data_IF_937409057692
#
_entry.id   IF_937409057692
#
_cell.length_a   1.000
_cell.length_b   1.000
_cell.length_c   1.000
_cell.angle_alpha   90.00
_cell.angle_beta   90.00
_cell.angle_gamma   90.00
#
_symmetry.space_group_name_H-M   'P 1'
#
loop_
_entity.id
_entity.type
_entity.pdbx_description
1 polymer ?
#
# COMPACT_ATOMS: atom_id res chain seq x y z
N UNK A 1 -84.73 -2.28 52.21
CA UNK A 1 -84.26 -3.58 51.69
C UNK A 1 -84.20 -3.04 50.08
N UNK A 2 -82.90 -3.02 49.18
CA UNK A 2 -81.57 -3.29 49.67
C UNK A 2 -80.95 -1.57 48.89
N UNK A 3 -79.55 -1.59 49.51
CA UNK A 3 -78.83 0.04 48.77
C UNK A 3 -77.72 -1.16 47.55
N UNK A 4 -77.30 0.24 46.91
CA UNK A 4 -76.12 -0.15 46.40
C UNK A 4 -75.87 0.39 44.54
N UNK A 5 -74.82 0.80 44.03
CA UNK A 5 -73.59 2.36 44.43
C UNK A 5 -72.98 2.17 42.91
N UNK A 6 -72.91 3.92 42.67
CA UNK A 6 -71.89 4.07 41.63
C UNK A 6 -70.75 3.54 41.98
N UNK A 7 -69.82 2.75 41.41
CA UNK A 7 -67.84 2.96 41.53
C UNK A 7 -68.02 2.76 39.83
N UNK A 8 -67.43 4.33 39.34
CA UNK A 8 -66.44 4.05 38.19
C UNK A 8 -65.66 3.80 37.92
N UNK A 9 -65.11 3.34 36.93
CA UNK A 9 -63.66 2.50 36.44
C UNK A 9 -63.59 3.43 35.53
N UNK A 10 -62.49 4.28 35.78
CA UNK A 10 -61.50 5.03 35.20
C UNK A 10 -60.37 3.99 34.83
N UNK A 11 -60.37 3.71 33.42
CA UNK A 11 -59.18 2.48 32.89
C UNK A 11 -58.07 3.78 32.44
N UNK A 12 -56.88 4.01 33.17
CA UNK A 12 -55.73 4.09 32.63
C UNK A 12 -55.29 3.94 32.02
N UNK A 13 -55.32 3.84 30.69
CA UNK A 13 -53.95 2.96 29.53
C UNK A 13 -52.52 3.53 29.72
N UNK A 14 -51.85 2.52 30.03
CA UNK A 14 -50.13 2.61 30.41
C UNK A 14 -49.91 2.47 28.66
N UNK A 15 -49.67 3.93 28.11
CA UNK A 15 -49.23 3.93 26.70
C UNK A 15 -47.59 3.43 27.56
N UNK A 16 -47.01 2.36 27.10
CA UNK A 16 -45.69 1.67 26.94
C UNK A 16 -44.90 2.36 25.96
N UNK A 17 -44.18 3.22 25.99
CA UNK A 17 -43.46 3.81 25.25
C UNK A 17 -41.82 3.01 25.23
N UNK A 18 -42.08 1.90 24.02
CA UNK A 18 -41.32 1.32 23.44
C UNK A 18 -40.04 2.01 22.89
N UNK A 19 -39.06 2.79 23.82
CA UNK A 19 -38.33 3.52 22.87
C UNK A 19 -37.09 2.25 22.00
N UNK A 20 -37.92 1.94 20.94
CA UNK A 20 -37.17 1.46 19.66
C UNK A 20 -35.40 2.07 19.83
N UNK A 21 -34.89 1.17 20.66
CA UNK A 21 -32.86 1.04 20.28
C UNK A 21 -32.86 1.44 18.85
N UNK A 22 -32.41 2.48 18.37
CA UNK A 22 -32.43 2.72 17.12
C UNK A 22 -31.31 1.81 16.63
N UNK A 23 -32.04 1.06 15.94
CA UNK A 23 -30.58 0.04 15.46
C UNK A 23 -29.74 1.54 14.00
N UNK A 24 -28.26 1.04 14.62
CA UNK A 24 -27.29 2.16 14.37
C UNK A 24 -27.31 1.46 12.92
N UNK A 25 -27.30 2.52 12.08
CA UNK A 25 -27.43 2.18 10.37
C UNK A 25 -25.76 1.65 9.93
N UNK A 26 -26.09 0.70 9.34
CA UNK A 26 -24.90 -0.10 9.05
C UNK A 26 -24.81 0.22 7.36
N UNK A 27 -23.25 0.72 7.77
CA UNK A 27 -22.54 1.42 5.99
C UNK A 27 -21.56 0.67 5.80
N UNK A 28 -21.32 0.24 4.93
CA UNK A 28 -20.82 -0.57 3.37
C UNK A 28 -19.11 0.71 3.21
N UNK A 29 -18.59 0.14 3.03
CA UNK A 29 -17.20 1.28 2.62
C UNK A 29 -16.33 0.34 2.00
N UNK A 30 -16.05 0.44 0.48
CA UNK A 30 -15.32 -0.32 -0.81
C UNK A 30 -13.88 -0.34 -0.22
N UNK A 31 -12.96 -1.24 -0.09
CA UNK A 31 -11.49 -1.09 -0.02
C UNK A 31 -11.06 -1.80 -1.10
N UNK A 32 -10.43 -0.84 -2.14
CA UNK A 32 -9.66 -1.33 -3.36
C UNK A 32 -8.42 -1.50 -3.41
N UNK A 33 -7.73 -2.66 -3.87
CA UNK A 33 -6.49 -2.90 -3.98
C UNK A 33 -5.60 -3.51 -5.08
N UNK A 34 -4.78 -3.48 -6.08
CA UNK A 34 -4.35 -4.43 -7.23
C UNK A 34 -4.03 -5.77 -7.06
N UNK A 35 -3.50 -5.85 -5.62
CA UNK A 35 -2.82 -7.01 -5.55
C UNK A 35 -4.15 -8.28 -4.74
N UNK A 36 -3.95 -9.49 -5.34
CA UNK A 36 -4.56 -10.89 -4.86
C UNK A 36 -4.57 -10.82 -3.15
N UNK A 37 -5.17 -10.99 -2.59
CA UNK A 37 -5.39 -11.64 -1.24
C UNK A 37 -3.91 -13.06 -1.18
N UNK A 38 -3.62 -12.66 0.49
CA UNK A 38 -2.04 -13.50 0.63
C UNK A 38 -0.96 -12.41 0.67
N UNK A 39 -1.08 -11.24 0.79
CA UNK A 39 -0.22 -9.81 0.23
C UNK A 39 -0.15 -9.29 1.49
N UNK A 40 0.75 -7.96 1.29
CA UNK A 40 1.18 -7.33 2.42
C UNK A 40 -0.46 -6.10 2.85
N UNK A 41 -0.82 -5.65 1.25
CA UNK A 41 -2.09 -5.47 0.91
C UNK A 41 -3.24 -5.94 1.76
N UNK A 42 -3.64 -7.60 1.31
CA UNK A 42 -4.58 -7.94 2.15
C UNK A 42 -4.08 -8.10 3.49
N UNK A 43 -2.85 -8.07 4.31
CA UNK A 43 -2.87 -7.89 5.75
C UNK A 43 -3.36 -6.83 6.02
N UNK A 44 -2.75 -5.70 5.50
CA UNK A 44 -3.37 -3.82 5.76
C UNK A 44 -5.21 -4.28 5.85
N UNK A 45 -5.61 -4.88 4.66
CA UNK A 45 -6.92 -4.32 4.27
C UNK A 45 -7.76 -5.60 5.24
N UNK A 46 -7.74 -6.37 5.75
CA UNK A 46 -8.35 -7.06 6.90
C UNK A 46 -7.37 -6.09 8.58
N UNK A 47 -6.23 -6.07 9.13
CA UNK A 47 -6.38 -5.43 9.62
C UNK A 47 -7.57 -4.18 9.99
N UNK A 48 -6.79 -3.48 8.98
CA UNK A 48 -8.15 -1.95 8.94
C UNK A 48 -9.29 -2.61 9.41
N UNK A 49 -10.19 -3.53 8.05
CA UNK A 49 -11.17 -4.10 8.26
C UNK A 49 -11.89 -4.43 10.06
N UNK A 50 -11.38 -5.36 10.48
CA UNK A 50 -11.69 -5.70 11.75
C UNK A 50 -11.19 -4.81 12.59
N UNK A 51 -10.40 -3.69 12.78
CA UNK A 51 -10.40 -2.85 13.81
C UNK A 51 -11.74 -1.97 13.59
N UNK A 52 -11.74 -1.33 12.41
CA UNK A 52 -13.05 -0.14 12.28
C UNK A 52 -14.41 -1.28 12.76
N UNK A 53 -14.26 -2.48 12.20
CA UNK A 53 -15.94 -3.03 13.06
C UNK A 53 -15.81 -2.92 13.92
N UNK A 54 -14.44 -3.32 15.33
CA UNK A 54 -14.58 -3.53 16.49
C UNK A 54 -14.98 -1.60 17.06
N UNK A 55 -14.67 -0.57 16.32
CA UNK A 55 -14.44 0.14 17.17
C UNK A 55 -16.07 0.66 16.92
N UNK A 56 -16.45 0.28 15.53
CA UNK A 56 -18.01 1.38 15.49
C UNK A 56 -19.02 -0.01 15.56
N UNK A 57 -18.37 -0.39 16.19
CA UNK A 57 -19.52 -2.16 17.36
C UNK A 57 -20.46 -2.76 16.20
N UNK A 58 -19.58 -2.86 14.76
CA UNK A 58 -20.65 -3.00 13.26
C UNK A 58 -21.27 -2.19 12.54
N UNK A 59 -20.92 -0.96 12.68
CA UNK A 59 -21.82 -0.11 12.04
C UNK A 59 -20.81 0.21 10.49
N UNK A 60 -19.63 0.18 10.77
CA UNK A 60 -18.88 0.64 9.50
C UNK A 60 -18.56 -0.85 9.34
N UNK A 61 -18.40 -1.57 7.92
CA UNK A 61 -18.38 -2.42 7.45
C UNK A 61 -17.22 -1.83 6.22
N UNK A 62 -16.38 -2.81 5.90
CA UNK A 62 -15.24 -2.76 4.88
C UNK A 62 -15.46 -4.28 3.79
N UNK A 63 -16.09 -3.83 2.63
CA UNK A 63 -16.23 -4.49 1.71
C UNK A 63 -14.61 -4.35 0.59
N UNK A 64 -13.74 -5.13 1.02
CA UNK A 64 -12.49 -5.71 0.24
C UNK A 64 -12.70 -6.26 -1.73
N UNK A 65 -12.03 -4.86 -1.89
CA UNK A 65 -11.85 -5.05 -3.57
C UNK A 65 -10.76 -5.46 -4.24
N UNK A 66 -9.90 -7.03 -3.79
CA UNK A 66 -8.42 -7.46 -4.16
C UNK A 66 -8.33 -7.93 -5.52
N UNK A 67 -7.41 -8.04 -5.71
CA UNK A 67 -6.90 -8.28 -7.06
C UNK A 67 -7.13 -7.45 -8.64
N UNK A 68 -7.18 -5.91 -8.17
CA UNK A 68 -7.82 -5.18 -9.40
C UNK A 68 -9.02 -5.46 -9.88
N UNK A 69 -10.02 -5.82 -8.91
CA UNK A 69 -11.35 -5.74 -9.02
C UNK A 69 -12.42 -4.32 -9.73
N UNK A 70 -11.64 -3.34 -9.11
CA UNK A 70 -11.95 -2.07 -9.57
C UNK A 70 -10.84 -1.27 -10.40
N UNK A 71 -10.16 -1.79 -10.68
CA UNK A 71 -8.65 -1.06 -11.96
C UNK A 71 -7.06 -1.59 -11.08
N UNK A 72 -6.34 -0.87 -11.93
CA UNK A 72 -5.48 -1.43 -11.35
C UNK A 72 -5.02 0.24 -10.17
N UNK A 73 -3.92 0.18 -9.56
CA UNK A 73 -3.37 1.04 -8.56
C UNK A 73 -3.87 2.90 -9.16
N UNK A 74 -3.81 3.15 -10.37
CA UNK A 74 -3.57 4.29 -11.00
C UNK A 74 -5.29 4.86 -11.42
N UNK A 75 -6.20 3.69 -11.70
CA UNK A 75 -7.69 4.32 -12.29
C UNK A 75 -8.01 4.35 -10.80
N UNK A 76 -7.95 2.95 -9.33
CA UNK A 76 -8.16 2.74 -8.36
C UNK A 76 -8.09 4.61 -7.70
N UNK A 77 -7.09 5.10 -7.58
CA UNK A 77 -6.27 6.43 -7.27
C UNK A 77 -7.40 7.16 -7.91
N UNK A 78 -7.52 7.48 -8.65
CA UNK A 78 -8.66 8.36 -9.46
C UNK A 78 -9.97 8.27 -8.60
N UNK A 79 -10.36 7.22 -8.88
CA UNK A 79 -11.65 6.52 -7.75
C UNK A 79 -11.80 7.07 -6.60
N UNK A 80 -10.80 6.90 -5.87
CA UNK A 80 -10.51 7.83 -4.33
C UNK A 80 -10.47 9.10 -4.56
N UNK A 81 -9.84 9.61 -5.83
CA UNK A 81 -10.18 10.99 -5.80
C UNK A 81 -11.53 11.60 -6.29
N UNK A 82 -12.42 10.98 -7.20
CA UNK A 82 -13.16 11.17 -7.09
C UNK A 82 -14.70 10.79 -6.24
N UNK A 83 -14.18 9.88 -5.29
CA UNK A 83 -15.25 9.96 -4.00
C UNK A 83 -16.39 8.51 -4.51
N UNK A 84 -15.79 8.35 -5.54
CA UNK A 84 -16.38 6.76 -6.21
C UNK A 84 -15.64 5.94 -5.68
N UNK A 85 -15.04 5.23 -4.76
CA UNK A 85 -14.30 4.41 -3.93
C UNK A 85 -13.73 5.07 -2.92
N UNK A 86 -13.84 4.64 -1.31
CA UNK A 86 -13.94 4.90 -0.18
C UNK A 86 -12.61 4.94 0.29
N UNK A 87 -11.63 3.56 -0.11
CA UNK A 87 -10.44 3.41 0.33
C UNK A 87 -9.39 2.90 -0.81
N UNK A 88 -8.31 3.32 -0.41
CA UNK A 88 -7.45 2.36 -1.54
C UNK A 88 -6.38 1.86 -0.83
N UNK A 89 -5.54 0.76 -1.39
CA UNK A 89 -3.85 0.82 -0.95
C UNK A 89 -3.25 1.00 -2.69
N UNK A 90 -2.47 1.80 -2.45
CA UNK A 90 -1.61 2.56 -3.49
C UNK A 90 -0.63 2.06 -3.11
N UNK A 91 1.05 1.84 -4.06
CA UNK A 91 2.09 2.13 -3.78
C UNK A 91 2.43 3.19 -3.66
N UNK A 92 3.76 3.49 -2.99
CA UNK A 92 3.98 5.11 -3.23
C UNK A 92 4.42 5.51 -4.69
N UNK A 93 4.93 4.70 -5.28
CA UNK A 93 5.47 4.81 -6.82
C UNK A 93 3.97 5.30 -7.39
N UNK A 94 3.30 4.42 -7.44
CA UNK A 94 2.02 4.87 -8.11
C UNK A 94 1.63 5.89 -7.69
N UNK A 95 1.14 6.47 -6.13
CA UNK A 95 0.91 7.43 -5.82
C UNK A 95 1.99 9.02 -6.20
N UNK A 96 3.03 8.80 -7.29
CA UNK A 96 3.98 9.81 -8.03
C UNK A 96 2.98 10.34 -9.24
N UNK A 97 1.98 9.18 -9.42
CA UNK A 97 1.12 9.73 -10.84
C UNK A 97 0.26 11.05 -10.05
N UNK A 98 0.15 11.32 -8.82
CA UNK A 98 -0.79 12.57 -8.72
C UNK A 98 -0.16 13.76 -7.61
N UNK A 99 0.86 13.36 -6.71
CA UNK A 99 1.82 13.53 -6.38
C UNK A 99 3.20 13.52 -6.39
N UNK A 100 3.94 13.86 -7.64
CA UNK A 100 5.43 13.29 -7.75
C UNK A 100 6.36 13.48 -6.71
N UNK A 101 6.02 14.30 -5.48
CA UNK A 101 7.10 14.09 -4.30
C UNK A 101 6.65 12.91 -3.95
N UNK A 102 5.49 11.89 -3.62
CA UNK A 102 5.39 10.86 -3.23
C UNK A 102 6.43 9.98 -3.21
N UNK A 103 7.26 10.01 -4.88
CA UNK A 103 8.31 9.07 -5.77
C UNK A 103 8.92 9.00 -4.66
N UNK A 104 9.58 9.89 -3.71
CA UNK A 104 10.77 9.67 -2.51
C UNK A 104 10.58 8.78 -1.98
N UNK A 105 9.32 8.16 -1.26
CA UNK A 105 9.21 6.72 -0.82
C UNK A 105 10.23 5.49 -1.49
N UNK A 106 9.96 5.78 -2.62
CA UNK A 106 10.64 5.09 -3.86
C UNK A 106 12.18 4.98 -4.10
N UNK A 107 13.03 5.79 -3.78
CA UNK A 107 14.12 5.91 -3.96
C UNK A 107 14.78 4.76 -3.98
N UNK A 108 15.71 4.59 -4.51
CA UNK A 108 16.43 3.51 -4.37
C UNK A 108 17.69 3.38 -3.08
N UNK A 109 17.63 2.21 -2.86
CA UNK A 109 18.48 2.06 -0.97
C UNK A 109 18.42 3.23 0.18
N UNK A 110 17.30 4.22 -0.52
CA UNK A 110 16.79 4.92 1.14
C UNK A 110 16.21 4.20 2.32
N UNK A 111 15.67 2.99 2.47
CA UNK A 111 15.73 2.15 3.24
C UNK A 111 17.39 1.45 3.53
N UNK A 112 17.47 0.86 4.54
CA UNK A 112 18.67 0.14 4.51
C UNK A 112 18.81 -1.15 4.75
N UNK A 113 18.05 -1.92 4.74
CA UNK A 113 17.33 -3.00 5.92
C UNK A 113 15.89 -3.17 6.30
N UNK A 114 15.92 -4.36 6.30
CA UNK A 114 14.37 -4.55 6.76
C UNK A 114 13.60 -4.08 8.12
N UNK A 115 14.63 -3.62 9.01
CA UNK A 115 14.47 -3.45 10.23
C UNK A 115 14.39 -1.48 10.22
N UNK A 116 14.75 -0.85 9.30
CA UNK A 116 14.96 0.76 8.83
C UNK A 116 13.58 0.31 8.05
N UNK A 117 13.10 -0.41 7.26
CA UNK A 117 11.92 -0.15 6.59
C UNK A 117 10.32 -0.07 8.02
N UNK A 118 10.78 -1.49 8.38
CA UNK A 118 9.31 -1.61 9.63
C UNK A 118 9.83 -0.62 10.81
N UNK A 119 10.88 0.36 11.40
CA UNK A 119 10.43 1.14 11.69
C UNK A 119 10.74 2.65 11.40
N UNK A 120 10.84 2.85 9.65
CA UNK A 120 10.53 4.16 8.68
C UNK A 120 9.29 4.20 8.56
N UNK A 121 8.45 3.32 8.11
CA UNK A 121 6.72 2.98 8.35
C UNK A 121 6.36 3.28 9.17
N UNK A 122 6.54 2.63 10.52
CA UNK A 122 5.78 2.99 12.06
C UNK A 122 6.17 4.72 12.39
N UNK A 123 7.42 5.17 12.22
CA UNK A 123 7.26 6.63 12.21
C UNK A 123 6.61 7.56 12.36
N UNK A 124 5.83 8.18 14.04
CA UNK A 124 4.70 9.14 13.58
C UNK A 124 5.42 10.57 13.06
N UNK A 125 6.52 10.31 12.84
CA UNK A 125 7.08 11.94 11.86
C UNK A 125 7.51 11.77 10.90
N UNK A 126 7.51 10.88 10.48
CA UNK A 126 7.95 10.45 8.52
C UNK A 126 5.98 10.19 8.11
N UNK A 127 4.93 9.67 8.83
CA UNK A 127 3.52 9.51 8.48
C UNK A 127 2.87 10.97 8.02
N UNK A 128 3.88 11.96 9.22
CA UNK A 128 2.85 12.77 9.33
C UNK A 128 3.59 14.02 8.31
N UNK A 129 5.04 14.28 8.02
CA UNK A 129 5.52 14.33 6.58
C UNK A 129 4.61 13.90 5.21
N UNK A 130 4.63 12.48 5.45
CA UNK A 130 3.31 12.06 4.33
C UNK A 130 2.67 12.53 4.14
N UNK A 131 1.54 12.47 5.63
CA UNK A 131 0.19 13.05 5.17
C UNK A 131 0.14 14.93 4.83
N UNK A 132 1.23 15.57 5.28
CA UNK A 132 1.42 16.83 5.01
C UNK A 132 1.50 17.23 3.55
N UNK A 133 2.30 16.33 3.12
CA UNK A 133 2.63 16.64 1.79
C UNK A 133 1.38 16.03 0.71
N UNK A 134 0.74 14.77 0.86
CA UNK A 134 -0.25 14.79 0.04
C UNK A 134 -1.58 15.42 0.30
N UNK A 135 -1.88 16.20 1.83
CA UNK A 135 -2.89 17.21 2.16
C UNK A 135 -2.28 18.42 1.31
N UNK A 136 -1.60 18.62 0.86
CA UNK A 136 -0.75 20.16 0.38
C UNK A 136 -0.48 20.29 -1.25
N UNK A 137 -0.16 18.81 -1.48
CA UNK A 137 0.05 18.66 -3.27
C UNK A 137 -0.98 17.82 -4.16
N UNK A 138 -2.28 17.60 -3.48
CA UNK A 138 -3.13 16.97 -3.94
C UNK A 138 -4.59 17.05 -3.11
N UNK A 139 -5.93 17.09 -4.16
CA UNK A 139 -7.00 17.59 -3.21
C UNK A 139 -8.11 16.11 -3.38
N UNK A 140 -8.92 16.02 -2.96
CA UNK A 140 -10.08 14.68 -3.26
C UNK A 140 -9.49 13.71 -1.73
N UNK A 141 -8.56 13.24 -1.66
CA UNK A 141 -7.94 12.13 -0.88
C UNK A 141 -7.39 12.44 0.35
N UNK A 142 -7.20 11.70 1.28
CA UNK A 142 -5.85 11.77 2.35
C UNK A 142 -5.30 10.56 2.28
N UNK A 143 -4.11 10.52 2.85
CA UNK A 143 -3.17 9.18 3.34
C UNK A 143 -4.03 9.14 4.59
N UNK A 144 -3.97 7.47 4.79
CA UNK A 144 -4.39 7.85 6.93
C UNK A 144 -3.33 6.62 7.22
N UNK A 145 -2.47 5.49 6.20
CA UNK A 145 -1.56 4.85 6.80
C UNK A 145 -0.49 4.27 5.91
N UNK A 146 0.68 4.15 6.35
CA UNK A 146 1.55 3.49 5.64
C UNK A 146 1.85 1.82 5.87
N UNK A 147 1.95 1.26 4.61
CA UNK A 147 2.21 -0.14 5.03
C UNK A 147 3.80 -0.47 3.89
N UNK A 148 3.89 -1.61 4.14
CA UNK A 148 4.78 -2.48 3.16
C UNK A 148 4.31 -3.89 2.68
N UNK A 149 5.54 -3.88 1.26
CA UNK A 149 5.35 -5.08 0.45
C UNK A 149 6.42 -5.73 0.77
N UNK A 150 7.11 -5.30 1.48
CA UNK A 150 8.56 -5.84 1.31
C UNK A 150 9.73 -5.17 0.51
N UNK A 151 10.43 -5.73 -0.20
CA UNK A 151 11.54 -5.11 -0.82
C UNK A 151 11.36 -5.75 -2.21
N UNK A 152 12.46 -4.42 -3.02
CA UNK A 152 12.20 -5.36 -4.40
C UNK A 152 13.04 -5.76 -5.01
N UNK A 153 12.90 -7.35 -5.75
CA UNK A 153 14.13 -7.82 -6.51
C UNK A 153 13.68 -7.88 -8.03
N UNK A 154 14.98 -7.59 -8.76
CA UNK A 154 14.58 -8.00 -10.14
C UNK A 154 14.65 -9.46 -10.32
N UNK A 155 13.57 -10.06 -11.00
CA UNK A 155 13.26 -11.19 -11.79
C UNK A 155 13.24 -11.15 -13.10
N UNK A 156 14.18 -12.13 -13.99
CA UNK A 156 14.64 -12.48 -15.45
C UNK A 156 14.15 -14.12 -15.89
N UNK A 157 14.48 -14.17 -16.85
CA UNK A 157 15.09 -15.31 -17.48
C UNK A 157 16.30 -15.49 -17.18
N UNK A 158 17.32 -14.64 -16.85
CA UNK A 158 18.88 -14.54 -16.48
C UNK A 158 19.15 -14.46 -15.16
N UNK A 159 20.07 -14.72 -15.27
CA UNK A 159 21.55 -14.12 -13.99
C UNK A 159 21.48 -12.75 -13.97
N UNK A 160 21.46 -12.07 -12.74
CA UNK A 160 22.22 -10.47 -12.61
C UNK A 160 22.82 -11.21 -11.19
N UNK A 161 24.00 -10.64 -11.56
CA UNK A 161 24.81 -10.92 -10.43
C UNK A 161 25.37 -9.68 -10.14
N UNK A 162 25.35 -8.24 -11.23
CA UNK A 162 25.90 -7.05 -10.82
C UNK A 162 24.76 -6.00 -11.94
N UNK A 163 25.53 -4.89 -11.65
CA UNK A 163 24.51 -4.05 -12.43
C UNK A 163 24.98 -4.04 -13.92
N UNK A 164 26.22 -4.50 -14.13
CA UNK A 164 26.24 -4.94 -15.92
C UNK A 164 25.41 -5.56 -16.92
N UNK A 165 24.81 -6.77 -16.08
CA UNK A 165 23.87 -7.87 -16.74
C UNK A 165 22.64 -7.24 -16.79
N UNK A 166 22.39 -6.26 -16.56
CA UNK A 166 21.33 -5.02 -16.83
C UNK A 166 21.62 -4.03 -18.19
N UNK A 167 22.17 -3.68 -18.35
CA UNK A 167 22.74 -3.20 -19.60
C UNK A 167 21.97 -3.54 -21.10
N UNK A 168 21.20 -2.64 -21.16
CA UNK A 168 20.63 -2.53 -22.55
C UNK A 168 19.53 -3.56 -22.17
N UNK A 169 19.16 -4.06 -21.32
CA UNK A 169 17.94 -4.86 -21.00
C UNK A 169 16.67 -3.83 -20.66
N UNK A 170 15.26 -4.37 -21.73
CA UNK A 170 13.87 -3.63 -20.93
C UNK A 170 13.35 -3.82 -19.86
N UNK A 171 13.61 -3.27 -18.94
CA UNK A 171 12.78 -3.10 -17.69
C UNK A 171 11.55 -2.93 -17.60
N UNK A 172 10.98 -3.71 -17.15
CA UNK A 172 8.96 -3.24 -16.62
C UNK A 172 9.62 -2.66 -15.53
N UNK A 173 8.76 -1.58 -15.46
CA UNK A 173 9.36 -0.21 -14.28
C UNK A 173 7.74 0.57 -13.79
N UNK A 174 7.27 0.88 -12.81
CA UNK A 174 6.33 1.78 -12.54
C UNK A 174 6.68 3.36 -12.80
N UNK A 175 5.50 3.96 -13.20
CA UNK A 175 5.53 5.44 -14.08
C UNK A 175 6.41 6.51 -12.91
N UNK A 176 7.31 6.21 -12.50
CA UNK A 176 7.54 7.37 -11.28
C UNK A 176 9.31 7.91 -11.93
N UNK A 177 9.50 9.08 -11.46
CA UNK A 177 10.94 9.53 -11.81
C UNK A 177 12.00 9.56 -11.36
N UNK A 178 12.03 8.42 -10.37
CA UNK A 178 13.09 7.76 -9.52
C UNK A 178 13.43 6.11 -10.32
N UNK A 179 12.37 6.02 -11.39
CA UNK A 179 12.58 4.66 -12.54
C UNK A 179 13.17 5.51 -13.62
N UNK A 180 12.59 6.40 -13.94
CA UNK A 180 13.19 7.07 -14.82
C UNK A 180 14.53 7.75 -14.84
N UNK A 181 15.05 7.84 -13.58
CA UNK A 181 16.54 7.94 -13.72
C UNK A 181 17.24 7.13 -13.12
N UNK A 182 16.73 5.99 -12.56
CA UNK A 182 17.71 4.68 -12.00
C UNK A 182 17.99 3.72 -13.17
N UNK A 183 17.00 3.45 -13.25
CA UNK A 183 17.27 2.09 -14.26
C UNK A 183 18.20 2.62 -15.45
N UNK A 184 18.01 4.17 -16.24
CA UNK A 184 18.88 4.34 -17.19
C UNK A 184 20.08 4.59 -16.74
N UNK A 185 19.93 5.20 -15.39
CA UNK A 185 21.27 5.57 -15.19
C UNK A 185 22.53 3.80 -15.01
N UNK A 186 21.72 2.98 -14.29
CA UNK A 186 22.25 1.10 -14.48
C UNK A 186 22.61 0.82 -16.07
N UNK A 187 22.37 1.75 -16.55
CA UNK A 187 22.54 1.08 -18.43
C UNK A 187 20.93 0.38 -19.02
N UNK A 188 20.05 0.21 -17.90
CA UNK A 188 19.05 -0.56 -19.04
C UNK A 188 18.12 1.10 -19.34
N UNK A 189 16.72 -0.15 -19.77
CA UNK A 189 16.11 0.73 -20.65
C UNK A 189 14.35 0.92 -19.78
N UNK A 190 13.94 1.36 -19.85
CA UNK A 190 12.44 1.56 -19.19
C UNK A 190 11.53 1.17 -19.86
N UNK A 191 10.48 0.55 -19.40
CA UNK A 191 9.72 0.12 -20.41
C UNK A 191 8.20 0.03 -19.07
N UNK A 192 7.32 1.27 -19.50
CA UNK A 192 6.30 1.56 -18.27
C UNK A 192 5.50 0.88 -18.70
N UNK A 193 4.53 0.17 -17.95
CA UNK A 193 3.15 -0.63 -17.60
C UNK A 193 2.47 -0.57 -16.11
N UNK A 194 1.14 -0.69 -16.49
CA UNK A 194 0.20 -1.35 -15.01
C UNK A 194 0.80 -2.62 -14.72
N UNK A 195 0.46 -3.11 -13.18
CA UNK A 195 1.59 -4.62 -12.82
C UNK A 195 0.91 -5.55 -13.76
N UNK A 196 -1.28 -5.64 -13.83
CA UNK A 196 -1.45 -6.59 -14.53
C UNK A 196 -1.12 -7.03 -15.95
N UNK A 197 -0.16 -6.54 -16.96
CA UNK A 197 0.32 -6.57 -17.74
C UNK A 197 1.90 -7.20 -17.75
N UNK A 198 2.63 -7.17 -16.83
CA UNK A 198 3.88 -7.19 -16.16
C UNK A 198 3.51 -9.71 -16.99
N UNK A 199 2.77 -10.22 -16.34
CA UNK A 199 3.22 -11.46 -16.71
C UNK A 199 3.58 -11.30 -18.68
N UNK A 200 2.45 -10.91 -19.09
CA UNK A 200 2.33 -11.73 -20.31
C UNK A 200 3.09 -10.56 -21.10
N UNK A 201 3.51 -9.23 -20.33
CA UNK A 201 5.00 -8.58 -21.20
C UNK A 201 6.49 -9.68 -20.94
N UNK A 202 6.47 -10.77 -19.87
CA UNK A 202 7.89 -11.05 -19.88
C UNK A 202 7.48 -12.55 -20.50
N UNK A 203 6.53 -13.02 -20.58
CA UNK A 203 6.28 -14.33 -21.44
C UNK A 203 6.47 -14.24 -23.02
N UNK A 204 5.94 -12.88 -23.40
CA UNK A 204 6.10 -12.13 -24.70
C UNK A 204 7.36 -11.71 -25.09
N UNK A 205 8.04 -11.51 -24.06
CA UNK A 205 9.62 -10.70 -24.42
C UNK A 205 9.41 -9.22 -24.85
N UNK A 206 7.79 -8.39 -24.30
CA UNK A 206 8.01 -7.51 -24.44
C UNK A 206 8.91 -6.56 -23.57
N UNK A 207 9.62 -7.28 -22.51
CA UNK A 207 10.03 -6.65 -21.76
C UNK A 207 11.25 -7.96 -21.07
N UNK A 208 13.07 -7.72 -20.60
CA UNK A 208 13.22 -8.78 -20.31
C UNK A 208 13.33 -8.94 -19.05
N UNK A 209 12.75 -8.37 -17.84
CA UNK A 209 13.27 -7.90 -16.64
C UNK A 209 12.07 -7.08 -15.85
N UNK A 210 11.84 -7.49 -15.12
CA UNK A 210 10.67 -7.06 -13.94
C UNK A 210 11.21 -7.18 -12.69
N UNK A 211 10.12 -6.32 -11.73
CA UNK A 211 10.74 -6.02 -10.48
C UNK A 211 9.64 -5.91 -9.38
N UNK A 212 9.60 -6.76 -8.31
CA UNK A 212 8.75 -6.47 -6.99
C UNK A 212 9.22 -7.55 -5.92
N UNK A 213 8.42 -7.53 -4.96
CA UNK A 213 8.86 -8.23 -3.73
C UNK A 213 8.36 -9.51 -4.25
N UNK A 214 9.38 -10.32 -3.52
CA UNK A 214 9.29 -11.88 -3.32
C UNK A 214 7.53 -12.54 -2.91
N UNK A 215 6.83 -12.29 -2.10
CA UNK A 215 5.51 -12.03 -2.06
C UNK A 215 4.64 -12.22 -3.64
N UNK A 216 4.83 -10.86 -3.70
CA UNK A 216 4.04 -10.42 -5.28
C UNK A 216 4.16 -11.09 -6.17
N UNK A 217 5.90 -11.54 -6.36
CA UNK A 217 5.98 -12.64 -7.49
C UNK A 217 5.99 -13.97 -7.67
N UNK A 218 5.77 -14.80 -5.98
CA UNK A 218 5.19 -15.49 -6.16
C UNK A 218 3.41 -15.77 -6.13
N UNK A 219 2.54 -14.84 -5.82
CA UNK A 219 1.56 -14.88 -5.58
C UNK A 219 0.93 -14.77 -7.10
N UNK A 220 1.27 -13.96 -7.81
CA UNK A 220 1.26 -13.00 -9.35
C UNK A 220 1.80 -14.33 -10.19
N UNK A 221 2.66 -15.33 -10.05
CA UNK A 221 2.70 -16.53 -10.80
C UNK A 221 4.44 -16.05 -11.52
N UNK A 222 4.68 -14.68 -11.49
CA UNK A 222 5.85 -14.49 -12.89
C UNK A 222 7.01 -14.92 -12.61
N UNK A 223 6.95 -15.92 -11.68
CA UNK A 223 8.70 -16.96 -12.13
C UNK A 223 8.31 -18.23 -13.16
N UNK A 224 6.44 -18.52 -13.76
CA UNK A 224 6.28 -19.38 -14.51
C UNK A 224 7.14 -18.69 -15.73
N UNK A 225 7.32 -17.45 -16.04
CA UNK A 225 8.05 -16.65 -17.48
C UNK A 225 8.89 -15.98 -16.97
N UNK A 226 9.21 -15.61 -15.71
CA UNK A 226 10.88 -14.93 -15.65
C UNK A 226 11.58 -15.91 -14.14
N UNK A 227 11.92 -17.31 -14.52
CA UNK A 227 12.39 -18.08 -13.33
C UNK A 227 13.46 -17.84 -12.93
N UNK A 228 14.24 -16.96 -12.67
CA UNK A 228 15.40 -16.57 -12.01
C UNK A 228 15.04 -15.03 -10.80
N UNK A 229 15.00 -15.39 -9.69
CA UNK A 229 14.94 -14.51 -8.88
C UNK A 229 16.56 -13.72 -8.55
N UNK A 230 16.63 -12.55 -8.50
CA UNK A 230 17.74 -11.64 -8.12
C UNK A 230 17.62 -11.25 -7.19
N UNK A 231 18.48 -11.04 -5.99
CA UNK A 231 18.19 -10.31 -4.75
C UNK A 231 18.73 -9.37 -4.71
N UNK A 232 18.22 -8.15 -5.70
CA UNK A 232 18.97 -6.57 -5.74
C UNK A 232 18.87 -5.74 -4.55
N UNK A 233 17.66 -5.75 -3.82
CA UNK A 233 16.85 -5.31 -2.96
C UNK A 233 16.82 -3.63 -3.21
N UNK A 234 17.07 -3.33 -4.24
CA UNK A 234 17.15 -1.87 -4.58
C UNK A 234 15.87 -1.12 -4.52
N UNK A 235 15.11 -1.50 -3.63
CA UNK A 235 13.64 -0.34 -3.22
C UNK A 235 13.01 -0.98 -2.14
N UNK A 236 12.71 -0.46 -1.27
CA UNK A 236 11.63 -0.51 -0.57
C UNK A 236 10.15 -0.82 -0.82
N UNK A 237 9.16 -1.60 -1.22
CA UNK A 237 8.02 -1.54 -1.49
C UNK A 237 7.33 -1.16 -0.87
N UNK A 238 6.96 0.02 -0.95
CA UNK A 238 6.10 0.76 0.30
C UNK A 238 4.55 1.19 -0.02
N UNK A 239 3.57 1.23 0.68
CA UNK A 239 2.11 1.23 0.43
C UNK A 239 1.44 2.34 1.14
N UNK A 240 0.64 3.38 0.48
CA UNK A 240 0.08 4.33 1.12
C UNK A 240 -1.72 3.76 1.62
N UNK A 241 -2.07 3.77 1.95
CA UNK A 241 -4.03 3.56 2.36
C UNK A 241 -4.11 5.38 2.18
N UNK A 242 -5.32 5.30 1.48
CA UNK A 242 -5.69 6.35 1.12
C UNK A 242 -7.34 6.28 1.87
N UNK A 243 -8.42 7.37 1.86
CA UNK A 243 -9.39 7.52 2.04
C UNK A 243 -9.69 8.28 1.41
N UNK A 244 -10.83 8.59 0.26
CA UNK A 244 -11.95 10.14 -0.36
C UNK A 244 -12.27 11.34 0.71
N UNK A 245 -11.58 12.20 0.66
CA UNK A 245 -12.07 13.61 1.03
C UNK A 245 -13.66 13.48 1.45
N UNK A 246 -14.10 12.97 0.13
CA UNK A 246 -15.55 13.10 0.43
C UNK A 246 -16.19 11.89 1.29
N UNK A 247 -15.57 10.86 1.57
CA UNK A 247 -15.98 10.46 2.49
C UNK A 247 -15.33 11.08 3.96
N UNK A 248 -14.22 11.10 3.99
CA UNK A 248 -13.68 12.00 5.16
C UNK A 248 -14.72 12.88 5.54
N UNK A 249 -14.98 13.91 5.11
CA UNK A 249 -15.87 15.04 5.00
C UNK A 249 -17.02 14.82 5.50
N UNK A 250 -17.54 13.56 5.43
CA UNK A 250 -18.94 13.19 5.64
C UNK A 250 -19.12 12.33 7.31
N UNK A 251 -17.75 12.15 7.65
CA UNK A 251 -17.34 11.27 8.99
C UNK A 251 -17.65 12.51 10.04
N UNK A 252 -18.38 11.75 11.25
CA UNK A 252 -18.30 12.75 12.56
C UNK A 252 -16.70 12.53 13.06
N UNK A 253 -16.74 13.58 14.12
CA UNK A 253 -15.48 13.79 14.61
C UNK A 253 -14.78 12.36 15.40
N UNK A 254 -15.74 11.21 15.79
CA UNK A 254 -15.73 10.06 16.55
C UNK A 254 -15.45 8.71 15.24
N UNK A 255 -16.07 9.20 14.11
CA UNK A 255 -15.71 8.33 13.03
C UNK A 255 -14.69 8.57 12.59
N UNK A 256 -13.80 9.73 12.10
CA UNK A 256 -12.95 9.80 11.92
C UNK A 256 -12.00 9.54 12.83
N UNK A 257 -11.96 9.53 14.36
CA UNK A 257 -10.91 9.23 15.34
C UNK A 257 -11.04 7.35 14.85
N UNK A 258 -12.21 6.57 14.85
CA UNK A 258 -12.25 5.08 14.95
C UNK A 258 -11.45 4.58 13.56
N UNK A 259 -11.81 5.61 12.51
CA UNK A 259 -10.87 5.25 11.31
C UNK A 259 -9.39 5.55 11.49
N UNK A 260 -8.71 6.66 11.91
CA UNK A 260 -7.63 6.71 12.03
C UNK A 260 -7.27 5.70 13.61
N UNK A 261 -7.62 5.39 13.68
CA UNK A 261 -7.49 4.28 15.09
C UNK A 261 -7.13 3.18 14.12
N UNK A 262 -7.48 2.76 13.70
CA UNK A 262 -8.23 1.66 12.57
C UNK A 262 -7.00 1.42 11.91
N UNK A 263 -6.75 2.54 10.85
CA UNK A 263 -5.51 2.81 10.29
C UNK A 263 -4.18 2.66 10.52
N UNK A 264 -4.19 3.28 12.19
CA UNK A 264 -2.80 3.30 12.98
C UNK A 264 -2.23 1.81 13.16
N UNK A 265 -3.25 0.80 13.43
CA UNK A 265 -3.14 -0.49 13.01
C UNK A 265 -2.31 -1.11 12.37
N UNK A 266 -2.17 -0.54 10.38
CA UNK A 266 -1.43 -0.70 10.01
C UNK A 266 0.29 -0.50 9.66
N UNK A 267 -0.02 0.67 9.66
CA UNK A 267 1.48 1.10 10.28
C UNK A 267 2.19 0.49 11.06
N UNK A 268 2.00 0.01 12.18
CA UNK A 268 2.13 0.00 13.34
C UNK A 268 2.99 -1.90 13.47
N UNK A 269 1.24 -2.54 12.41
CA UNK A 269 1.91 -4.29 12.29
C UNK A 269 1.83 -4.86 10.91
N UNK A 270 1.76 -4.31 10.16
CA UNK A 270 1.14 -5.04 9.01
C UNK A 270 2.87 -5.07 8.56
N UNK A 271 4.34 -3.93 8.39
CA UNK A 271 5.05 -4.40 7.93
C UNK A 271 5.91 -5.42 7.99
N UNK A 272 6.11 -5.67 9.73
CA UNK A 272 6.38 -6.54 10.28
C UNK A 272 6.10 -8.48 9.85
N UNK A 273 4.61 -8.09 9.59
CA UNK A 273 3.72 -9.31 8.89
C UNK A 273 3.97 -9.52 7.36
N UNK A 274 4.36 -8.61 7.08
CA UNK A 274 4.85 -8.06 5.11
C UNK A 274 5.86 -8.94 5.25
N UNK A 275 6.91 -8.89 5.80
CA UNK A 275 8.12 -9.63 5.79
C UNK A 275 8.10 -11.36 6.00
N UNK A 276 7.21 -11.16 7.18
CA UNK A 276 7.10 -12.62 7.97
C UNK A 276 6.69 -13.61 6.22
N UNK A 277 5.48 -12.77 5.37
CA UNK A 277 5.74 -13.10 3.97
C UNK A 277 5.96 -13.46 2.87
N UNK A 278 7.13 -12.52 3.12
CA UNK A 278 8.50 -12.58 2.21
C UNK A 278 9.00 -13.53 2.37
N UNK A 279 9.68 -13.78 3.40
CA UNK A 279 10.45 -14.99 4.26
C UNK A 279 9.50 -16.27 3.92
N UNK A 280 8.77 -16.59 3.60
CA UNK A 280 7.30 -17.55 3.62
C UNK A 280 7.75 -17.92 2.15
N UNK A 281 7.52 -16.67 1.74
CA UNK A 281 7.78 -17.01 -0.04
C UNK A 281 8.69 -16.94 -0.74
N UNK A 282 9.91 -16.58 -0.23
CA UNK A 282 11.30 -17.12 -0.61
C UNK A 282 11.41 -18.84 -0.19
N UNK A 283 11.20 -19.16 0.74
CA UNK A 283 11.28 -20.79 1.31
C UNK A 283 9.95 -21.38 0.16
N UNK A 284 9.07 -20.73 -0.36
CA UNK A 284 8.26 -21.70 -1.14
C UNK A 284 8.92 -21.78 -2.33
N UNK A 285 9.16 -20.67 -3.25
CA UNK A 285 9.80 -20.66 -4.42
C UNK A 285 11.09 -21.25 -4.20
N UNK A 286 11.85 -21.47 -3.59
CA UNK A 286 13.43 -22.22 -3.69
C UNK A 286 12.63 -23.86 -3.32
N UNK A 287 11.53 -24.60 -3.23
CA UNK A 287 11.12 -25.87 -2.89
C UNK A 287 10.70 -25.88 -4.18
N UNK A 288 9.84 -24.70 -4.99
CA UNK A 288 9.34 -24.95 -6.20
C UNK A 288 10.53 -24.70 -7.31
N UNK A 289 11.45 -25.22 -6.67
CA UNK A 289 12.92 -25.06 -7.88
C UNK A 289 12.99 -23.56 -8.68
N UNK A 290 12.66 -22.14 -8.03
CA UNK A 290 12.92 -20.93 -8.83
C UNK A 290 14.35 -20.95 -8.65
N UNK A 291 15.25 -20.49 -9.71
CA UNK A 291 16.76 -19.82 -8.85
C UNK A 291 16.42 -18.89 -8.35
N UNK A 292 17.40 -18.68 -7.55
CA UNK A 292 17.52 -18.03 -6.63
C UNK A 292 19.03 -17.23 -6.60
N UNK A 293 19.78 -16.43 -7.12
CA UNK A 293 20.61 -15.23 -6.71
C UNK A 293 20.89 -14.41 -6.23
N UNK A 294 21.41 -15.20 -4.70
CA UNK A 294 21.52 -14.51 -3.53
C UNK A 294 22.72 -13.61 -3.12
N UNK A 295 23.38 -13.47 -4.51
CA UNK A 295 24.83 -12.77 -3.77
C UNK A 295 25.24 -11.82 -5.12
N UNK A 296 23.74 -11.16 -5.29
CA UNK A 296 24.18 -9.76 -6.35
C UNK A 296 24.79 -8.84 -5.75
N UNK A 297 26.17 -8.88 -6.28
CA UNK A 297 26.72 -7.49 -5.86
C UNK A 297 26.06 -6.16 -6.24
N UNK A 298 25.52 -5.76 -4.57
CA UNK A 298 24.53 -4.25 -4.27
C UNK A 298 25.49 -3.16 -4.97
N UNK A 299 26.61 -3.46 -4.36
CA UNK A 299 27.93 -2.55 -4.32
C UNK A 299 27.68 -1.68 -5.44
N UNK A 300 27.51 -2.54 -7.10
CA UNK A 300 27.72 -1.80 -8.30
C UNK A 300 26.69 -1.29 -8.19
N UNK A 301 25.46 -1.40 -8.02
CA UNK A 301 24.10 -0.96 -7.70
C UNK A 301 24.27 0.41 -6.74
N UNK A 302 24.59 0.14 -5.52
CA UNK A 302 24.65 1.80 -4.72
C UNK A 302 25.69 2.62 -5.22
N UNK A 303 26.37 2.49 -5.70
CA UNK A 303 27.96 2.98 -6.01
C UNK A 303 27.23 4.01 -7.12
N UNK A 304 25.99 3.64 -8.08
CA UNK A 304 25.51 4.50 -8.99
C UNK A 304 23.98 5.17 -8.37
N UNK A 305 23.81 4.89 -7.37
CA UNK A 305 22.45 5.51 -6.91
C UNK A 305 22.94 6.48 -5.74
N UNK A 306 23.70 5.97 -5.07
CA UNK A 306 23.77 6.99 -3.91
C UNK A 306 23.97 8.65 -3.87
N UNK A 307 24.72 8.96 -5.36
CA UNK A 307 24.68 10.42 -5.86
C UNK A 307 23.71 10.84 -5.73
N UNK A 308 22.72 10.14 -6.80
CA UNK A 308 20.89 10.36 -7.23
C UNK A 308 20.10 10.36 -5.58
N UNK A 309 20.22 10.24 -5.00
CA UNK A 309 19.72 9.97 -3.58
C UNK A 309 19.05 11.57 -3.31
N UNK A 310 20.28 12.20 -3.08
CA UNK A 310 20.25 13.75 -2.36
C UNK A 310 19.34 14.82 -3.30
N UNK A 311 20.08 14.19 -5.09
CA UNK A 311 19.33 15.13 -5.75
C UNK A 311 18.22 15.05 -6.38
N UNK A 312 17.53 13.66 -6.43
CA UNK A 312 16.55 12.88 -6.68
C UNK A 312 14.94 13.60 -5.65
N UNK A 313 15.34 13.49 -4.35
CA UNK A 313 14.93 14.19 -3.37
C UNK A 313 14.67 15.47 -3.43
N UNK A 314 15.88 16.67 -4.01
CA UNK A 314 16.02 18.00 -4.36
C UNK A 314 14.90 18.27 -5.49
N UNK A 315 15.12 17.43 -6.27
CA UNK A 315 14.21 17.72 -7.57
C UNK A 315 12.58 17.64 -7.25
N UNK A 316 12.71 16.49 -6.59
CA UNK A 316 11.31 16.12 -6.42
C UNK A 316 10.05 17.33 -5.56
N UNK A 317 11.03 17.80 -4.29
CA UNK A 317 10.69 18.79 -4.03
C UNK A 317 11.06 19.01 -2.58
N UNK A 318 10.68 19.69 -1.71
CA UNK A 318 10.55 20.01 -0.28
C UNK A 318 10.31 19.29 0.55
N UNK A 319 8.89 18.30 0.30
CA UNK A 319 8.36 17.98 1.29
C UNK A 319 9.27 15.99 1.02
N UNK A 320 9.86 16.26 -0.21
CA UNK A 320 10.18 15.05 -0.70
C UNK A 320 11.98 14.96 0.46
N UNK A 321 12.65 15.94 0.01
CA UNK A 321 13.77 16.71 1.07
C UNK A 321 13.44 15.97 2.35
N UNK A 322 12.67 16.85 2.94
CA UNK A 322 12.02 16.77 4.35
C UNK A 322 11.35 14.55 4.90
N UNK A 323 11.08 14.41 3.85
CA UNK A 323 11.09 12.74 4.33
C UNK A 323 12.18 11.93 4.08
N UNK A 324 12.84 12.26 3.06
CA UNK A 324 14.11 11.28 3.10
C UNK A 324 15.35 11.59 3.90
N UNK A 325 15.35 13.02 4.80
CA UNK A 325 15.97 13.57 5.73
C UNK A 325 15.45 12.21 7.29
N UNK A 326 14.54 12.57 7.34
CA UNK A 326 13.48 11.96 8.69
C UNK A 326 13.68 10.60 8.64
N UNK A 327 13.41 9.89 7.15
CA UNK A 327 13.47 8.56 7.15
C UNK A 327 15.27 8.22 7.65
N UNK A 328 16.35 8.69 7.00
CA UNK A 328 17.90 8.39 7.01
C UNK A 328 18.18 8.79 8.34
N UNK A 329 17.89 9.61 9.39
CA UNK A 329 17.81 9.53 10.60
C UNK A 329 17.18 8.86 11.56
N UNK A 330 16.85 7.80 10.95
CA UNK A 330 15.85 6.52 11.82
C UNK A 330 17.15 5.84 11.83
N UNK A 331 17.76 5.06 13.18
CA UNK A 331 18.89 3.97 13.20
C UNK A 331 18.09 2.56 13.11
#
# INVERSE_FOLDING_TARGET
>A
MIARSMRGLAAVAAMLFVTGAGAQEVKHYRFAYDQPRNTGYSIAGDLFADKLKELSKGTMIIDQYPGAQLGQEPQVLQLVKAGDVEFAIISSANTATISPQAGVMSLHFLFRDENHVIKGLADPRVFEALKTMIDETTQGLHVIATGSQGVRHMYSKREIHNVADIKGLKVRVQATATEDTMFPAYGAQTVHMPFGSVYTSLQTGVVDVAENSINVYLVNKHYEVAPVLNITEHEANNALVFISDKLWQSLTPEQKGWVQTAANEISSKEPAKAFELERTAAEKLKKMGVKVVDNVDKKSFTAIADPYLDKLAKELGPHAEKIKNLIRSIN
#
